data_IF_791966775147
#
_entry.id   IF_791966775147
#
_cell.length_a   1.000
_cell.length_b   1.000
_cell.length_c   1.000
_cell.angle_alpha   90.00
_cell.angle_beta   90.00
_cell.angle_gamma   90.00
#
_symmetry.space_group_name_H-M   'P 1'
#
loop_
_entity.id
_entity.type
_entity.pdbx_description
1 polymer ?
#
# COMPACT_ATOMS: atom_id res chain seq x y z
N UNK A 1 -2.10 -21.47 8.00
CA UNK A 1 -3.13 -20.26 8.45
C UNK A 1 -3.10 -19.28 7.41
N UNK A 2 -3.96 -18.93 6.42
CA UNK A 2 -3.98 -18.13 5.01
C UNK A 2 -3.56 -16.78 6.00
N UNK A 3 -3.27 -16.24 5.15
CA UNK A 3 -2.90 -14.52 5.22
C UNK A 3 -4.18 -13.83 4.64
N UNK A 4 -4.37 -12.89 6.13
CA UNK A 4 -6.11 -12.47 5.43
C UNK A 4 -5.72 -11.12 4.77
N UNK A 5 -6.49 -10.79 3.41
CA UNK A 5 -6.21 -9.99 3.13
C UNK A 5 -6.77 -8.28 3.85
N UNK A 6 -6.16 -7.69 2.88
CA UNK A 6 -6.55 -6.06 3.41
C UNK A 6 -8.56 -5.79 3.31
N UNK A 7 -8.79 -4.90 4.37
CA UNK A 7 -10.13 -4.55 4.23
C UNK A 7 -10.45 -4.11 2.86
N UNK A 8 -9.66 -2.93 2.50
CA UNK A 8 -9.87 -2.78 1.14
C UNK A 8 -8.51 -2.48 0.49
N UNK A 9 -8.72 -2.88 -0.69
CA UNK A 9 -7.36 -2.50 -1.51
C UNK A 9 -7.50 -1.66 -2.80
N UNK A 10 -6.64 -0.48 -2.84
CA UNK A 10 -6.71 0.61 -3.98
C UNK A 10 -5.04 0.66 -4.48
N UNK A 11 -4.95 0.18 -6.01
CA UNK A 11 -4.24 0.70 -6.46
C UNK A 11 -4.11 1.53 -7.34
N UNK A 12 -2.65 2.44 -7.28
CA UNK A 12 -2.86 4.11 -8.00
C UNK A 12 -1.66 3.69 -9.12
N UNK A 13 -2.32 3.83 -10.58
CA UNK A 13 -1.48 3.83 -11.33
C UNK A 13 -1.06 5.50 -12.27
N UNK A 14 -0.43 5.50 -13.42
CA UNK A 14 -0.07 6.82 -14.06
C UNK A 14 1.02 7.22 -14.34
N UNK A 15 1.87 7.83 -15.08
CA UNK A 15 2.52 8.48 -15.69
C UNK A 15 2.83 9.38 -13.96
N UNK A 16 2.23 10.20 -13.76
CA UNK A 16 2.62 10.97 -12.60
C UNK A 16 1.57 11.43 -11.34
N UNK A 17 1.63 11.76 -10.59
CA UNK A 17 1.14 12.00 -9.42
C UNK A 17 0.98 10.46 -8.15
N UNK A 18 1.11 9.33 -8.60
CA UNK A 18 0.98 8.23 -7.95
C UNK A 18 0.83 8.41 -6.48
N UNK A 19 2.30 9.06 -6.55
CA UNK A 19 2.87 9.01 -4.69
C UNK A 19 1.84 10.26 -3.99
N UNK A 20 1.35 11.23 -4.96
CA UNK A 20 0.76 12.29 -4.12
C UNK A 20 -0.38 11.49 -3.57
N UNK A 21 -1.82 10.75 -4.72
CA UNK A 21 -2.69 10.37 -4.86
C UNK A 21 -2.71 9.04 -2.85
N UNK A 22 -1.27 8.31 -3.20
CA UNK A 22 -1.41 7.33 -2.16
C UNK A 22 -1.40 8.03 -1.15
N UNK A 23 -0.98 9.30 -0.60
CA UNK A 23 -0.82 9.94 0.07
C UNK A 23 -1.85 10.74 0.97
N UNK A 24 -2.60 11.27 -0.11
CA UNK A 24 -4.24 12.01 -0.40
C UNK A 24 -5.10 10.71 0.73
N UNK A 25 -4.82 9.42 -0.37
CA UNK A 25 -5.73 8.64 0.39
C UNK A 25 -5.29 8.32 1.79
N UNK A 26 -4.02 8.15 1.97
CA UNK A 26 -3.50 7.98 3.85
C UNK A 26 -3.96 8.59 4.27
N UNK A 27 -4.12 9.99 4.28
CA UNK A 27 -4.52 11.01 5.24
C UNK A 27 -6.24 10.95 5.54
N UNK A 28 -6.92 10.99 4.29
CA UNK A 28 -8.22 10.70 4.48
C UNK A 28 -8.61 9.58 5.11
N UNK A 29 -8.14 8.17 5.19
CA UNK A 29 -8.75 7.59 6.39
C UNK A 29 -8.13 7.45 7.49
N UNK A 30 -6.99 8.41 7.54
CA UNK A 30 -6.37 8.89 8.89
C UNK A 30 -7.59 9.99 9.49
N UNK A 31 -7.88 10.78 9.11
CA UNK A 31 -8.92 11.58 9.19
C UNK A 31 -10.26 11.26 9.63
N UNK A 32 -10.17 9.76 9.38
CA UNK A 32 -11.49 9.24 8.99
C UNK A 32 -11.78 8.35 10.34
N UNK A 33 -10.72 8.08 11.02
CA UNK A 33 -10.26 6.84 11.97
C UNK A 33 -10.03 5.47 11.56
N UNK A 34 -9.77 5.56 10.39
CA UNK A 34 -9.47 4.31 9.33
C UNK A 34 -8.04 3.67 9.32
N UNK A 35 -7.92 2.22 9.52
CA UNK A 35 -6.71 1.89 9.57
C UNK A 35 -5.85 1.81 8.63
N UNK A 36 -4.77 2.34 7.81
CA UNK A 36 -4.48 2.18 6.59
C UNK A 36 -2.76 1.83 6.51
N UNK A 37 -2.59 1.00 5.28
CA UNK A 37 -0.98 0.97 4.92
C UNK A 37 -0.83 1.40 3.48
N UNK A 38 0.62 2.02 3.50
CA UNK A 38 0.67 2.61 1.78
C UNK A 38 1.90 2.49 2.03
N UNK A 39 2.00 1.72 0.34
CA UNK A 39 3.40 1.72 -0.09
C UNK A 39 3.65 2.12 -1.43
N UNK A 40 4.90 3.05 -1.47
CA UNK A 40 5.25 3.34 -2.88
C UNK A 40 6.64 4.01 -2.82
N UNK A 41 6.94 4.50 -3.87
CA UNK A 41 8.18 5.59 -3.78
C UNK A 41 8.71 6.11 -2.67
N UNK A 42 7.92 7.09 -1.77
CA UNK A 42 8.46 7.05 -0.38
C UNK A 42 8.88 5.88 0.66
N UNK A 43 8.20 4.79 0.52
CA UNK A 43 8.64 3.68 1.44
C UNK A 43 7.23 3.35 1.87
N UNK A 44 6.89 1.79 2.82
CA UNK A 44 5.89 1.53 3.56
C UNK A 44 5.55 2.01 4.67
N UNK A 45 4.31 2.61 4.80
CA UNK A 45 3.78 3.90 6.03
C UNK A 45 2.57 2.31 6.90
N UNK A 46 2.69 3.14 7.73
CA UNK A 46 1.48 2.71 8.80
C UNK A 46 1.12 3.65 9.11
N UNK A 47 -0.52 4.01 9.35
CA UNK A 47 -0.93 4.89 9.82
C UNK A 47 -0.07 5.94 10.10
N UNK A 48 0.32 6.70 8.81
CA UNK A 48 1.24 8.01 8.78
C UNK A 48 2.35 7.31 8.98
N UNK A 49 3.06 6.33 9.64
CA UNK A 49 4.37 6.35 10.43
C UNK A 49 5.12 5.22 9.31
N UNK A 50 6.29 5.94 8.98
CA UNK A 50 6.90 5.03 8.49
C UNK A 50 7.48 4.01 8.84
N UNK A 51 7.56 2.88 8.33
CA UNK A 51 8.34 1.26 8.69
C UNK A 51 9.35 1.16 8.19
N UNK A 52 9.34 1.13 6.43
CA UNK A 52 10.89 0.93 6.18
C UNK A 52 10.49 1.74 4.99
N UNK A 53 12.06 1.94 4.32
CA UNK A 53 12.15 3.03 2.74
C UNK A 53 11.68 1.60 2.09
N UNK A 54 11.49 2.46 0.79
CA UNK A 54 11.60 1.94 -0.40
C UNK A 54 12.34 1.58 -1.22
N UNK A 55 13.35 1.08 -1.68
CA UNK A 55 14.23 0.62 -2.80
C UNK A 55 14.06 0.68 -4.02
N UNK A 56 12.53 0.41 -4.38
CA UNK A 56 12.34 0.87 -5.45
C UNK A 56 10.82 1.65 -5.42
N UNK A 57 10.20 2.01 -6.94
CA UNK A 57 9.17 2.76 -6.85
C UNK A 57 8.28 1.80 -7.32
N UNK A 58 8.21 0.41 -7.14
CA UNK A 58 7.03 -0.33 -7.20
C UNK A 58 7.64 -1.99 -6.18
N UNK A 59 7.24 -2.09 -5.32
CA UNK A 59 7.45 -3.06 -4.64
C UNK A 59 7.74 -4.38 -5.74
N UNK A 60 8.35 -5.49 -5.30
CA UNK A 60 7.97 -6.70 -5.80
C UNK A 60 6.78 -7.21 -5.34
N UNK A 61 6.33 -8.06 -5.61
CA UNK A 61 4.74 -8.81 -5.45
C UNK A 61 4.85 -9.43 -3.79
N UNK A 62 5.85 -10.18 -4.00
CA UNK A 62 6.30 -10.41 -2.49
C UNK A 62 6.31 -9.63 -1.70
N UNK A 63 6.76 -8.41 -1.70
CA UNK A 63 7.25 -7.30 -0.23
C UNK A 63 5.21 -6.65 -0.68
N UNK A 64 4.59 -6.81 -1.33
CA UNK A 64 3.45 -6.27 -1.81
C UNK A 64 2.07 -7.31 -0.86
N UNK A 65 2.27 -8.26 -0.86
CA UNK A 65 1.94 -9.40 -0.35
C UNK A 65 2.21 -9.21 1.52
N UNK A 66 3.06 -9.23 1.27
CA UNK A 66 4.16 -9.23 3.17
C UNK A 66 3.34 -7.87 3.63
N UNK A 67 3.42 -6.63 3.48
CA UNK A 67 2.82 -5.49 3.97
C UNK A 67 1.22 -5.28 3.71
N UNK A 68 0.34 -5.90 2.82
CA UNK A 68 -0.79 -5.80 2.58
C UNK A 68 -1.42 -6.95 3.73
N UNK A 69 -0.86 -7.59 4.12
CA UNK A 69 -1.57 -9.11 4.25
C UNK A 69 -1.32 -9.19 6.21
N UNK A 70 -1.81 -9.78 7.14
CA UNK A 70 -1.70 -10.08 8.44
C UNK A 70 -2.38 -11.77 8.89
N UNK A 71 -1.45 -12.18 9.92
CA UNK A 71 -1.44 -13.29 10.12
C UNK A 71 -2.82 -13.23 11.31
N UNK A 72 -3.46 -12.21 11.64
CA UNK A 72 -4.51 -11.98 12.68
C UNK A 72 -5.86 -12.73 12.37
N UNK A 73 -6.61 -12.86 12.93
CA UNK A 73 -8.25 -13.47 12.48
C UNK A 73 -8.63 -12.52 11.73
N UNK A 74 -8.65 -11.25 11.77
CA UNK A 74 -9.42 -9.99 10.82
C UNK A 74 -8.02 -9.01 10.69
N UNK A 75 -7.69 -8.77 8.86
CA UNK A 75 -7.41 -7.54 8.86
C UNK A 75 -8.15 -6.34 8.53
N UNK A 76 -8.35 -5.26 9.48
CA UNK A 76 -8.68 -4.25 9.40
C UNK A 76 -8.29 -3.17 8.92
N UNK A 77 -6.95 -3.41 8.22
CA UNK A 77 -6.42 -2.13 7.04
C UNK A 77 -6.70 -2.25 5.97
N UNK A 78 -7.11 -1.06 5.01
CA UNK A 78 -6.92 -0.28 4.14
C UNK A 78 -5.56 -0.78 3.83
N UNK A 79 -5.70 -0.84 2.63
CA UNK A 79 -4.18 -0.61 1.48
C UNK A 79 -3.95 -0.50 0.61
N UNK A 80 -3.59 1.06 0.39
CA UNK A 80 -3.13 2.06 -1.04
C UNK A 80 -1.55 1.67 -1.13
N UNK A 81 -1.32 1.54 -2.35
CA UNK A 81 -0.33 1.12 -3.45
C UNK A 81 0.35 1.75 -4.31
N UNK A 82 1.04 2.08 -4.99
CA UNK A 82 1.85 2.83 -6.34
C UNK A 82 2.07 1.53 -7.27
N UNK A 83 1.13 1.38 -8.43
CA UNK A 83 1.78 0.34 -9.50
C UNK A 83 2.24 1.47 -10.61
N UNK A 84 3.54 0.92 -11.16
CA UNK A 84 4.35 1.68 -12.54
C UNK A 84 3.81 1.07 -13.94
N UNK A 85 3.34 1.65 -14.86
CA UNK A 85 3.00 0.96 -15.88
C UNK A 85 3.64 -0.08 -16.57
N UNK A 86 5.14 -0.41 -15.98
CA UNK A 86 5.85 -1.42 -16.20
C UNK A 86 5.48 -2.50 -15.80
N UNK A 87 5.17 -2.28 -14.13
CA UNK A 87 4.99 -3.46 -13.51
C UNK A 87 3.50 -4.34 -13.55
N UNK A 88 2.49 -3.51 -14.61
CA UNK A 88 1.55 -4.26 -15.43
C UNK A 88 1.83 -5.11 -16.87
N UNK A 89 3.23 -4.94 -17.24
CA UNK A 89 3.76 -5.27 -18.22
C UNK A 89 4.65 -6.76 -18.16
N UNK A 90 4.97 -6.93 -16.72
CA UNK A 90 5.36 -8.07 -16.70
C UNK A 90 4.51 -9.62 -16.29
N UNK A 91 4.12 -10.07 -17.48
CA UNK A 91 3.23 -10.79 -17.26
C UNK A 91 3.56 -12.21 -18.31
#
# INVERSE_FOLDING_TARGET
>A
MFPKHPLNSVAVTGTNGKTSVVWFISQICELNNEFIKTYGTLGYYKNGKKILNSSLTTPELEILYQSAFLKKKKNLYNFAFEVSSHSLAQN
#
